data_IF_953828750254
#
_entry.id   IF_953828750254
#
_cell.length_a   1.000
_cell.length_b   1.000
_cell.length_c   1.000
_cell.angle_alpha   90.00
_cell.angle_beta   90.00
_cell.angle_gamma   90.00
#
_symmetry.space_group_name_H-M   'P 1'
#
loop_
_entity.id
_entity.type
_entity.pdbx_description
1 polymer ?
#
# COMPACT_ATOMS: atom_id res chain seq x y z
N UNK A 1 -27.87 9.97 8.61
CA UNK A 1 -25.97 10.44 8.87
C UNK A 1 -25.53 9.62 7.50
N UNK A 2 -25.22 9.99 6.34
CA UNK A 2 -24.60 9.40 4.84
C UNK A 2 -23.13 8.49 5.90
N UNK A 3 -23.45 7.46 6.26
CA UNK A 3 -21.85 6.88 5.97
C UNK A 3 -21.05 7.00 5.25
N UNK A 4 -20.08 7.70 4.85
CA UNK A 4 -19.07 8.08 3.58
C UNK A 4 -17.86 6.96 4.35
N UNK A 5 -17.48 6.11 3.14
CA UNK A 5 -16.87 4.87 3.58
C UNK A 5 -15.29 5.80 3.70
N UNK A 6 -14.48 5.82 4.69
CA UNK A 6 -13.55 6.14 5.25
C UNK A 6 -12.60 5.22 4.45
N UNK A 7 -11.57 5.78 3.96
CA UNK A 7 -10.64 4.72 2.98
C UNK A 7 -9.18 5.32 3.58
N UNK A 8 -8.42 3.95 4.68
CA UNK A 8 -7.43 4.19 4.54
C UNK A 8 -6.01 3.67 3.91
N UNK A 9 -4.85 4.26 4.07
CA UNK A 9 -4.10 4.32 3.71
C UNK A 9 -3.43 2.60 3.70
N UNK A 10 -2.49 2.17 2.60
CA UNK A 10 -1.82 0.34 2.89
C UNK A 10 -1.20 0.74 4.52
N UNK A 11 -0.40 1.50 4.38
CA UNK A 11 0.67 1.85 5.68
C UNK A 11 -0.23 1.33 7.18
N UNK A 12 -1.54 2.58 7.42
CA UNK A 12 -2.55 2.71 8.20
C UNK A 12 -3.51 0.87 8.25
N UNK A 13 -3.43 0.49 7.34
CA UNK A 13 -3.86 -0.58 7.40
C UNK A 13 -3.16 -2.26 7.63
N UNK A 14 -2.00 -1.74 7.00
CA UNK A 14 -1.19 -2.62 8.12
C UNK A 14 -0.61 -2.34 9.26
N UNK A 15 -0.54 -1.74 9.95
CA UNK A 15 -0.14 -0.69 11.46
C UNK A 15 -1.50 -1.83 12.09
N UNK A 16 -2.41 -1.35 11.64
CA UNK A 16 -4.22 -2.30 12.74
C UNK A 16 -3.96 -3.45 12.11
N UNK A 17 -3.45 -4.39 11.33
CA UNK A 17 -3.15 -6.15 11.34
C UNK A 17 -2.27 -6.45 11.89
N UNK A 18 -0.64 -5.71 12.02
CA UNK A 18 0.36 -5.63 12.98
C UNK A 18 0.11 -5.75 14.31
N UNK A 19 -1.02 -4.54 15.11
CA UNK A 19 -0.97 -4.62 16.13
C UNK A 19 -2.24 -6.04 16.67
N UNK A 20 -3.20 -6.32 16.12
CA UNK A 20 -3.76 -7.41 15.91
C UNK A 20 -3.14 -8.62 15.93
N UNK A 21 -2.59 -9.14 14.82
CA UNK A 21 -1.07 -9.89 14.84
C UNK A 21 -0.30 -10.07 16.63
N UNK A 22 -0.03 -8.82 16.60
CA UNK A 22 0.87 -8.77 18.03
C UNK A 22 0.25 -9.37 19.36
N UNK A 23 -1.44 -9.60 19.21
CA UNK A 23 -2.41 -9.91 20.40
C UNK A 23 -3.36 -9.03 20.70
N UNK A 24 -3.57 -7.97 19.85
CA UNK A 24 -4.71 -6.87 20.06
C UNK A 24 -6.27 -7.54 19.33
N UNK A 25 -7.25 -7.78 20.73
CA UNK A 25 -8.22 -8.10 19.79
C UNK A 25 -9.08 -7.66 18.55
N UNK A 26 -9.62 -7.78 18.14
CA UNK A 26 -10.16 -7.50 16.74
C UNK A 26 -10.94 -6.21 17.40
N UNK A 27 -11.77 -6.55 18.08
CA UNK A 27 -13.14 -5.25 18.83
C UNK A 27 -12.36 -4.09 19.12
N UNK A 28 -11.29 -4.43 20.07
CA UNK A 28 -10.53 -3.70 20.24
C UNK A 28 -9.61 -2.45 19.35
N UNK A 29 -9.18 -3.19 17.86
CA UNK A 29 -8.84 -2.00 17.01
C UNK A 29 -9.77 -1.68 16.19
N UNK A 30 -11.25 -2.41 16.08
CA UNK A 30 -12.28 -1.13 15.49
C UNK A 30 -12.83 -0.19 16.31
N UNK A 31 -12.52 -0.39 17.54
CA UNK A 31 -13.14 1.20 18.67
C UNK A 31 -12.10 2.03 18.44
N UNK A 32 -10.30 1.42 18.37
CA UNK A 32 -9.16 2.12 18.40
C UNK A 32 -9.12 3.20 17.37
N UNK A 33 -9.34 2.49 15.96
CA UNK A 33 -9.27 3.15 14.58
C UNK A 33 -10.55 3.79 13.95
N UNK A 34 -11.85 3.34 14.74
CA UNK A 34 -13.08 3.81 14.48
C UNK A 34 -13.65 3.23 13.05
N UNK A 35 -13.46 1.75 12.87
CA UNK A 35 -14.05 0.99 11.49
C UNK A 35 -14.81 0.67 12.13
N UNK A 36 -15.48 -0.32 10.89
CA UNK A 36 -16.73 -1.21 11.16
C UNK A 36 -15.59 -2.66 11.72
N UNK A 37 -16.28 -3.90 12.01
CA UNK A 37 -15.70 -5.43 12.53
C UNK A 37 -15.31 -5.73 11.17
N UNK A 38 -16.51 -5.60 10.00
CA UNK A 38 -16.43 -6.29 8.18
C UNK A 38 -15.14 -5.36 8.07
N UNK A 39 -14.86 -3.92 8.11
CA UNK A 39 -13.30 -3.45 7.62
C UNK A 39 -12.28 -4.10 8.29
N UNK A 40 -12.10 -4.59 9.57
CA UNK A 40 -11.34 -5.09 10.13
C UNK A 40 -10.78 -5.87 9.83
N UNK A 41 -12.20 -7.28 9.82
CA UNK A 41 -12.26 -8.84 8.89
C UNK A 41 -10.99 -8.14 7.83
N UNK A 42 -12.22 -7.51 6.64
CA UNK A 42 -11.28 -7.68 5.42
C UNK A 42 -10.05 -7.42 5.24
N UNK A 43 -9.27 -6.29 6.19
CA UNK A 43 -7.93 -6.20 6.03
C UNK A 43 -7.04 -7.31 6.37
N UNK A 44 -7.76 -8.02 7.40
CA UNK A 44 -6.93 -9.37 7.65
C UNK A 44 -7.28 -10.24 6.72
N UNK A 45 -8.21 -10.49 6.38
CA UNK A 45 -8.29 -11.36 4.73
C UNK A 45 -7.50 -11.43 3.21
N UNK A 46 -7.00 -9.97 3.23
CA UNK A 46 -5.87 -9.22 2.20
C UNK A 46 -4.86 -8.90 3.19
N UNK A 47 -4.35 -9.53 4.14
CA UNK A 47 -3.26 -9.27 4.67
C UNK A 47 -2.03 -9.21 3.93
N UNK A 48 -1.76 -10.73 2.93
CA UNK A 48 -0.55 -10.48 2.22
C UNK A 48 -0.63 -9.59 1.07
N UNK A 49 -1.97 -9.06 0.52
CA UNK A 49 -2.14 -8.27 -0.80
C UNK A 49 -1.64 -6.66 -0.04
N UNK A 50 -1.72 -6.48 1.41
CA UNK A 50 -1.44 -5.08 1.91
C UNK A 50 -0.33 -4.91 2.35
N UNK A 51 0.57 -6.16 2.54
CA UNK A 51 1.79 -6.23 2.99
C UNK A 51 2.68 -5.90 1.91
N UNK A 52 2.28 -6.91 0.81
CA UNK A 52 3.25 -7.16 -0.04
C UNK A 52 3.38 -5.65 -1.23
N UNK A 53 2.06 -5.00 -1.03
CA UNK A 53 1.74 -3.42 -1.46
C UNK A 53 2.45 -2.42 -0.47
N UNK A 54 2.58 -2.57 0.36
CA UNK A 54 3.87 -1.75 1.48
C UNK A 54 5.11 -1.85 0.91
N UNK A 55 5.56 -3.30 0.73
CA UNK A 55 6.93 -3.76 0.33
C UNK A 55 7.34 -3.47 -1.10
N UNK A 56 6.25 -3.71 -1.97
CA UNK A 56 6.89 -3.69 -3.47
C UNK A 56 7.07 -2.30 -3.89
N UNK A 57 7.02 -0.94 -3.47
CA UNK A 57 6.46 -0.07 -4.06
C UNK A 57 7.29 1.39 -3.43
N UNK A 58 7.88 1.24 -2.22
CA UNK A 58 8.44 2.45 -1.12
C UNK A 58 7.29 3.32 -1.17
N UNK A 59 5.92 2.65 -1.56
CA UNK A 59 4.27 3.55 -1.55
C UNK A 59 4.53 4.21 -0.42
N UNK A 60 4.41 5.65 -1.15
CA UNK A 60 4.09 6.72 -0.45
C UNK A 60 3.17 6.55 1.05
N UNK A 61 3.52 6.93 1.71
CA UNK A 61 2.86 6.45 3.01
C UNK A 61 1.57 7.10 3.07
N UNK A 62 0.31 7.89 2.34
CA UNK A 62 -1.08 8.10 2.31
C UNK A 62 -1.50 7.58 0.98
N UNK A 63 -1.14 6.71 0.05
CA UNK A 63 -1.61 5.91 -0.91
C UNK A 63 -2.59 4.77 -0.12
N UNK A 64 -3.58 5.28 -0.81
CA UNK A 64 -4.74 4.23 0.24
C UNK A 64 -5.47 3.01 -0.83
N UNK A 65 -4.75 3.20 -1.98
CA UNK A 65 -5.54 2.01 -3.75
C UNK A 65 -4.39 1.47 -4.39
N UNK A 66 -4.20 0.18 -4.16
CA UNK A 66 -3.09 -0.18 -5.56
C UNK A 66 -4.10 -0.09 -6.93
N UNK A 67 -3.26 0.80 -7.55
CA UNK A 67 -4.28 0.89 -9.60
C UNK A 67 -2.96 0.24 -10.01
N UNK A 68 -3.86 -1.22 -10.81
CA UNK A 68 -3.19 -2.27 -11.31
C UNK A 68 -3.14 -1.51 -12.96
N UNK A 69 -2.25 -1.61 -13.12
CA UNK A 69 -2.23 -0.41 -14.54
C UNK A 69 -2.70 -1.61 -15.91
N UNK A 70 -3.46 -1.17 -17.11
CA UNK A 70 -4.10 -1.62 -18.15
C UNK A 70 -3.00 -2.62 -18.24
N UNK A 71 -1.50 -2.14 -18.57
CA UNK A 71 -0.22 -2.30 -19.82
C UNK A 71 0.84 -2.34 -18.75
N UNK A 72 0.92 -3.20 -17.83
CA UNK A 72 1.64 -2.98 -16.64
C UNK A 72 3.26 -4.14 -17.54
N UNK A 73 3.16 -4.99 -18.58
CA UNK A 73 4.14 -4.90 -19.13
C UNK A 73 4.79 -3.79 -20.13
N UNK A 74 4.40 -2.98 -20.53
CA UNK A 74 4.48 -1.70 -21.38
C UNK A 74 5.01 -0.91 -20.30
N UNK A 75 4.55 -0.81 -19.35
CA UNK A 75 4.86 0.54 -18.02
C UNK A 75 6.31 0.03 -17.41
N UNK A 76 6.13 -1.40 -17.49
CA UNK A 76 7.85 -1.67 -16.84
C UNK A 76 8.62 -1.54 -17.79
N UNK A 77 8.58 -1.84 -19.18
CA UNK A 77 9.47 -1.77 -20.23
C UNK A 77 9.96 0.07 -20.71
N UNK A 78 9.26 0.66 -20.38
CA UNK A 78 9.23 2.09 -20.94
C UNK A 78 9.74 2.54 -18.89
N UNK A 79 9.61 2.46 -18.03
CA UNK A 79 10.25 3.03 -16.42
C UNK A 79 11.98 1.93 -16.57
N UNK A 80 12.09 0.50 -17.36
CA UNK A 80 13.35 0.27 -17.12
C UNK A 80 14.18 1.08 -18.34
N UNK A 81 13.25 1.64 -19.69
CA UNK A 81 14.14 2.12 -20.54
C UNK A 81 14.59 3.66 -19.95
N UNK A 82 13.45 3.96 -19.26
CA UNK A 82 13.96 5.47 -18.85
C UNK A 82 15.27 5.66 -17.59
N UNK A 83 14.81 4.77 -16.43
CA UNK A 83 15.71 4.66 -15.40
C UNK A 83 17.17 4.04 -16.52
N UNK A 84 17.19 3.59 -17.67
CA UNK A 84 18.89 2.96 -18.18
C UNK A 84 19.15 4.44 -19.02
N UNK A 85 18.23 5.43 -19.31
CA UNK A 85 18.74 6.70 -20.03
C UNK A 85 19.72 7.70 -18.74
N UNK A 86 18.91 7.75 -18.27
CA UNK A 86 18.64 8.87 -16.74
C UNK A 86 19.96 8.62 -16.13
N UNK A 87 20.09 6.82 -16.02
CA UNK A 87 21.60 6.33 -15.26
C UNK A 87 22.82 6.47 -16.38
N UNK A 88 22.73 6.42 -17.73
CA UNK A 88 23.51 6.91 -18.66
C UNK A 88 23.79 8.64 -18.70
N UNK A 89 22.87 9.00 -18.46
CA UNK A 89 23.15 10.72 -18.58
C UNK A 89 24.01 11.29 -17.28
N UNK A 90 23.42 10.83 -16.08
CA UNK A 90 24.82 10.47 -15.18
C UNK A 90 26.04 10.34 -14.83
N UNK A 91 25.87 9.32 -15.31
CA UNK A 91 27.89 8.99 -15.63
C UNK A 91 28.67 9.77 -17.17
N UNK A 92 27.52 10.34 -17.66
CA UNK A 92 28.37 11.39 -18.56
C UNK A 92 28.71 12.45 -18.34
N UNK A 93 27.47 13.20 -17.01
CA UNK A 93 27.88 14.49 -17.05
C UNK A 93 28.92 14.23 -15.32
N UNK A 94 29.52 12.82 -14.84
CA UNK A 94 30.94 13.01 -13.60
C UNK A 94 32.02 12.91 -14.64
N UNK A 95 31.96 12.64 -15.74
CA UNK A 95 33.08 13.00 -16.40
C UNK A 95 33.85 13.89 -16.72
#
# INVERSE_FOLDING_TARGET
>A
MMASRRQLSFQNKLNIIKEIDDGMKQIEAVKKYEISQSTAASFLKKGKQIEEAVNFNEINPPRKRLKVATNENIDAAVDSILINIENKEEYLLKL
#
